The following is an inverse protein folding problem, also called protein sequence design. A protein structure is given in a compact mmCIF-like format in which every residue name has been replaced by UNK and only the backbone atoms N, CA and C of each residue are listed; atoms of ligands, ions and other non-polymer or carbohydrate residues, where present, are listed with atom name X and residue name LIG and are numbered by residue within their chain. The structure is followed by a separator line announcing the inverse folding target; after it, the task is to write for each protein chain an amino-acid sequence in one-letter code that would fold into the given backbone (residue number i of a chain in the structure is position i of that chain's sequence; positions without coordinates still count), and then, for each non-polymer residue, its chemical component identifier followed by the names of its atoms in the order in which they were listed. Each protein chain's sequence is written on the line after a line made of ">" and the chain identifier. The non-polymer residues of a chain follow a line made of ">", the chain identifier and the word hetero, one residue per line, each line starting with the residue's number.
data_IF_743287976343
#
_entry.id   IF_743287976343
#
_cell.length_a   1.000
_cell.length_b   1.000
_cell.length_c   1.000
_cell.angle_alpha   90.00
_cell.angle_beta   90.00
_cell.angle_gamma   90.00
#
_symmetry.space_group_name_H-M   'P 1'
#
loop_
_entity.id
_entity.type
_entity.pdbx_description
1 polymer ?
#
# COMPACT_ATOMS: atom_id res chain seq x y z
N UNK A 1 1.91 -14.51 -7.11
CA UNK A 1 0.93 -13.27 -6.34
C UNK A 1 -0.52 -13.41 -6.93
N UNK A 2 -1.36 -13.80 -6.20
CA UNK A 2 -2.72 -13.88 -6.95
C UNK A 2 -3.49 -12.45 -6.86
N UNK A 3 -3.97 -11.98 -7.74
CA UNK A 3 -4.50 -10.83 -8.27
C UNK A 3 -5.86 -10.45 -6.98
N UNK A 4 -5.49 -9.82 -6.36
CA UNK A 4 -6.94 -9.00 -5.59
C UNK A 4 -7.37 -8.55 -5.81
N UNK A 5 -8.87 -8.19 -5.95
CA UNK A 5 -9.95 -7.09 -6.14
C UNK A 5 -10.01 -5.54 -5.40
N UNK A 6 -10.09 -4.74 -5.66
CA UNK A 6 -10.34 -3.41 -4.50
C UNK A 6 -11.20 -3.88 -3.82
N UNK A 7 -12.20 -4.84 -4.15
CA UNK A 7 -13.56 -5.03 -3.28
C UNK A 7 -12.83 -5.72 -1.87
N UNK A 8 -12.42 -6.84 -2.50
CA UNK A 8 -11.37 -7.74 -1.18
C UNK A 8 -10.35 -6.76 -0.77
N UNK A 9 -9.68 -5.89 -1.19
CA UNK A 9 -8.59 -5.26 -0.75
C UNK A 9 -9.47 -4.25 0.70
N UNK A 10 -10.84 -3.37 0.38
CA UNK A 10 -11.40 -2.72 1.26
C UNK A 10 -11.82 -3.72 2.17
N UNK A 11 -13.00 -4.64 2.20
CA UNK A 11 -12.98 -5.72 2.94
C UNK A 11 -11.66 -6.45 3.72
N UNK A 12 -10.94 -6.72 3.77
CA UNK A 12 -9.57 -6.64 4.67
C UNK A 12 -9.24 -5.42 5.55
N UNK A 13 -9.20 -3.99 5.17
CA UNK A 13 -8.89 -3.15 5.76
C UNK A 13 -9.82 -2.87 6.64
N UNK A 14 -11.02 -3.17 6.55
CA UNK A 14 -12.50 -2.91 6.89
C UNK A 14 -11.97 -3.83 8.49
N UNK A 15 -11.96 -4.95 8.19
CA UNK A 15 -11.66 -6.24 9.17
C UNK A 15 -10.24 -6.08 9.37
N UNK A 16 -9.67 -5.60 9.83
CA UNK A 16 -8.49 -5.32 10.31
C UNK A 16 -7.51 -6.34 9.64
N UNK A 17 -7.56 -7.35 8.76
CA UNK A 17 -6.66 -8.38 8.22
C UNK A 17 -5.03 -8.06 8.10
N UNK A 18 -5.36 -6.64 7.42
CA UNK A 18 -4.35 -5.98 6.91
C UNK A 18 -4.10 -4.16 6.93
N UNK A 19 -2.85 -3.47 6.75
CA UNK A 19 -3.43 -2.09 6.74
C UNK A 19 -2.72 -1.48 5.89
N UNK A 20 -3.32 0.07 5.60
CA UNK A 20 -2.76 0.63 4.35
C UNK A 20 -0.99 0.47 4.81
N UNK A 21 -0.38 0.68 5.85
CA UNK A 21 0.91 0.75 5.83
C UNK A 21 1.52 -0.69 5.61
N UNK A 22 1.01 -1.64 5.40
CA UNK A 22 1.28 -2.90 5.01
C UNK A 22 1.29 -3.47 3.85
N UNK A 23 -0.11 -2.73 2.99
CA UNK A 23 0.05 -3.14 1.91
C UNK A 23 1.15 -1.60 1.25
N UNK A 24 1.69 -0.61 1.44
CA UNK A 24 2.29 0.40 1.11
C UNK A 24 4.14 -0.15 0.83
N UNK A 25 4.25 -0.71 2.49
CA UNK A 25 5.61 -1.46 2.21
C UNK A 25 5.48 -2.58 1.55
N UNK A 26 4.81 -3.73 1.08
CA UNK A 26 4.73 -4.80 0.23
C UNK A 26 4.50 -4.33 -1.41
N UNK A 27 4.00 -2.91 -1.83
CA UNK A 27 4.76 -2.45 -2.93
C UNK A 27 5.81 -1.77 -3.32
N UNK A 28 6.00 -1.04 -2.13
CA UNK A 28 7.40 0.13 -1.95
C UNK A 28 8.67 -1.27 -2.55
N UNK A 29 8.46 -2.54 -2.16
CA UNK A 29 9.79 -3.70 -2.06
C UNK A 29 9.55 -3.94 -3.26
N UNK A 30 8.28 -4.67 -4.28
CA UNK A 30 8.41 -4.39 -5.38
C UNK A 30 9.11 -3.73 -6.36
N UNK A 31 8.32 -2.11 -5.96
CA UNK A 31 8.96 -1.38 -6.44
C UNK A 31 10.76 -0.62 -7.12
N UNK A 32 11.50 -1.19 -5.47
CA UNK A 32 12.75 -1.10 -5.16
C UNK A 32 13.47 -2.48 -5.71
N UNK A 33 12.55 -3.61 -6.05
CA UNK A 33 13.36 -4.81 -6.38
C UNK A 33 14.62 -4.37 -7.80
N UNK A 34 15.70 -4.81 -7.56
CA UNK A 34 16.23 -4.06 -8.36
C UNK A 34 16.69 -5.32 -9.70
N UNK A 35 15.79 -6.58 -9.50
CA UNK A 35 15.48 -7.80 -10.95
C UNK A 35 14.04 -7.37 -11.33
N UNK A 36 13.63 -6.64 -10.89
CA UNK A 36 11.61 -5.85 -10.73
C UNK A 36 11.53 -5.12 -12.04
N UNK A 37 10.32 -4.23 -12.44
CA UNK A 37 10.31 -3.15 -13.50
C UNK A 37 10.09 -2.41 -13.01
N UNK A 38 10.33 -1.97 -11.31
CA UNK A 38 10.26 -0.62 -10.76
C UNK A 38 10.87 0.63 -11.67
N UNK A 39 12.36 0.42 -11.34
CA UNK A 39 12.98 1.00 -12.31
C UNK A 39 12.43 1.99 -13.91
N UNK A 40 11.52 1.21 -14.18
CA UNK A 40 11.35 1.17 -15.33
C UNK A 40 9.95 2.05 -15.94
N UNK A 41 9.11 1.57 -14.80
CA UNK A 41 8.12 1.72 -14.93
C UNK A 41 7.56 3.37 -13.74
N UNK A 42 8.70 3.55 -12.99
CA UNK A 42 8.11 5.07 -12.54
C UNK A 42 9.24 5.50 -12.45
N UNK A 43 8.94 7.13 -13.02
CA UNK A 43 9.92 8.13 -12.99
C UNK A 43 10.40 8.59 -11.62
N UNK A 44 9.95 8.39 -10.89
CA UNK A 44 10.43 9.04 -9.45
C UNK A 44 9.59 7.80 -8.47
N UNK A 45 10.28 7.45 -7.57
CA UNK A 45 9.63 6.82 -6.20
C UNK A 45 10.29 7.81 -5.15
N UNK A 46 9.17 7.96 -4.04
CA UNK A 46 9.50 8.64 -3.20
C UNK A 46 8.60 7.76 -1.77
N UNK A 47 9.44 7.02 -1.06
CA UNK A 47 8.78 6.19 -0.13
C UNK A 47 8.38 6.26 1.04
N UNK A 48 8.99 7.67 1.62
CA UNK A 48 8.50 7.78 2.81
C UNK A 48 7.18 9.04 2.53
N UNK A 49 6.97 9.41 1.40
CA UNK A 49 5.40 9.98 1.28
C UNK A 49 4.14 9.04 1.47
N UNK A 50 5.00 8.22 0.42
CA UNK A 50 3.65 6.69 0.54
C UNK A 50 3.81 6.00 1.66
N UNK A 51 4.30 6.18 2.65
CA UNK A 51 4.74 5.87 4.11
C UNK A 51 3.70 7.13 4.76
N UNK A 52 3.93 7.92 4.97
CA UNK A 52 2.59 9.13 5.08
C UNK A 52 1.70 9.09 4.69
N UNK A 53 1.02 8.86 3.95
CA UNK A 53 0.45 8.64 2.85
C UNK A 53 -1.00 7.43 4.14
N UNK A 54 0.04 6.12 3.72
CA UNK A 54 -0.54 5.04 4.42
C UNK A 54 -1.01 5.22 5.85
N UNK A 55 0.10 5.59 6.66
CA UNK A 55 -0.34 5.62 8.17
C UNK A 55 -1.21 7.06 7.93
N UNK A 56 -1.48 7.71 7.28
CA UNK A 56 -2.35 8.70 7.59
C UNK A 56 -4.04 7.74 7.06
N UNK A 57 -3.89 7.01 5.92
CA UNK A 57 -5.26 6.58 6.19
C UNK A 57 -5.18 5.58 6.76
N UNK A 58 -4.59 4.91 7.61
CA UNK A 58 -4.54 4.05 9.18
C UNK A 58 -5.46 4.73 10.04
N UNK A 59 -4.71 6.43 10.34
CA UNK A 59 -5.29 6.73 11.28
C UNK A 59 -7.05 7.07 10.89
N UNK A 60 -7.50 7.48 9.51
CA UNK A 60 -8.64 7.54 9.39
C UNK A 60 -9.54 6.66 9.64
N UNK A 61 -9.43 5.33 9.07
CA UNK A 61 -9.94 3.94 9.06
C UNK A 61 -10.16 3.78 11.05
N UNK A 62 -8.92 4.36 11.81
CA UNK A 62 -9.35 4.18 13.16
C UNK A 62 -10.18 4.94 13.77
N UNK A 63 -10.69 6.04 13.18
CA UNK A 63 -11.97 7.04 13.57
C UNK A 63 -13.10 6.58 12.74
N UNK A 64 -12.91 6.00 12.26
CA UNK A 64 -14.19 5.46 10.84
C UNK A 64 -14.78 5.88 9.70
N UNK A 65 -13.29 6.65 9.67
CA UNK A 65 -13.44 7.30 8.21
C UNK A 65 -12.84 6.31 7.11
N UNK A 66 -13.17 6.50 6.01
CA UNK A 66 -13.20 5.46 5.08
C UNK A 66 -13.10 6.34 3.28
#
# INVERSE_FOLDING_TARGET
>A
MRMRTLAALAADLEAGRTTSRKLAEAHLEKAADRNGEGARVFVSLEPDKVRAQADAQDKLRKHGIV
#
